data_IF_055339686218
#
_entry.id   IF_055339686218
#
_cell.length_a   1.000
_cell.length_b   1.000
_cell.length_c   1.000
_cell.angle_alpha   90.00
_cell.angle_beta   90.00
_cell.angle_gamma   90.00
#
_symmetry.space_group_name_H-M   'P 1'
#
loop_
_entity.id
_entity.type
_entity.pdbx_description
1 polymer ?
#
# COMPACT_ATOMS: atom_id res chain seq x y z
N UNK A 1 -10.92 -15.82 21.53
CA UNK A 1 -11.38 -17.65 21.19
C UNK A 1 -12.51 -18.15 22.40
N UNK A 2 -12.50 -17.38 23.85
CA UNK A 2 -13.18 -18.05 25.05
C UNK A 2 -14.44 -17.55 24.44
N UNK A 3 -14.65 -16.03 24.43
CA UNK A 3 -16.02 -14.88 24.21
C UNK A 3 -16.53 -15.34 22.50
N UNK A 4 -16.12 -16.26 21.78
CA UNK A 4 -16.89 -16.43 20.73
C UNK A 4 -16.98 -17.98 20.76
N UNK A 5 -16.58 -18.99 21.53
CA UNK A 5 -17.43 -19.95 21.95
C UNK A 5 -17.90 -19.81 22.34
N UNK A 6 -17.85 -19.25 24.13
CA UNK A 6 -19.21 -18.38 25.11
C UNK A 6 -20.43 -18.07 24.22
N UNK A 7 -20.50 -17.18 23.27
CA UNK A 7 -21.56 -16.37 22.23
C UNK A 7 -22.13 -17.31 21.34
N UNK A 8 -21.73 -18.97 21.10
CA UNK A 8 -22.07 -19.66 20.34
C UNK A 8 -22.92 -20.85 21.27
N UNK A 9 -22.10 -20.99 22.49
CA UNK A 9 -22.91 -22.41 23.25
C UNK A 9 -23.29 -21.62 24.53
N UNK A 10 -23.37 -20.92 24.95
CA UNK A 10 -24.59 -19.88 25.92
C UNK A 10 -25.39 -18.65 25.95
N UNK A 11 -25.05 -18.31 24.14
CA UNK A 11 -25.92 -16.98 24.43
C UNK A 11 -26.65 -16.69 22.78
N UNK A 12 -26.94 -18.26 22.01
CA UNK A 12 -27.14 -17.98 20.81
C UNK A 12 -26.86 -17.43 19.96
N UNK A 13 -25.37 -16.66 19.88
CA UNK A 13 -25.22 -16.16 18.73
C UNK A 13 -25.46 -14.44 18.78
N UNK A 14 -26.63 -14.13 19.69
CA UNK A 14 -26.77 -12.52 19.87
C UNK A 14 -25.97 -11.80 19.76
N UNK A 15 -24.56 -12.05 20.34
CA UNK A 15 -23.92 -11.21 20.83
C UNK A 15 -22.28 -11.15 19.62
N UNK A 16 -22.83 -12.06 19.08
CA UNK A 16 -21.08 -12.06 18.31
C UNK A 16 -21.30 -10.69 17.55
N UNK A 17 -21.68 -10.21 17.25
CA UNK A 17 -21.58 -8.92 16.57
C UNK A 17 -20.91 -7.84 17.63
N UNK A 18 -20.91 -7.76 18.89
CA UNK A 18 -20.19 -6.77 19.63
C UNK A 18 -18.93 -7.35 20.08
N UNK A 19 -18.34 -8.95 19.66
CA UNK A 19 -17.29 -9.91 19.74
C UNK A 19 -16.53 -9.10 18.28
N UNK A 20 -17.18 -8.89 17.45
CA UNK A 20 -16.39 -8.53 16.41
C UNK A 20 -15.82 -6.86 16.29
N UNK A 21 -16.63 -6.72 16.84
CA UNK A 21 -16.82 -4.67 16.86
C UNK A 21 -15.52 -4.73 17.86
N UNK A 22 -15.65 -4.67 19.09
CA UNK A 22 -14.81 -5.09 20.35
C UNK A 22 -13.20 -5.85 20.29
N UNK A 23 -13.02 -6.64 19.07
CA UNK A 23 -11.83 -7.41 18.67
C UNK A 23 -11.46 -6.37 17.42
N UNK A 24 -11.90 -5.67 16.28
CA UNK A 24 -10.84 -4.55 15.72
C UNK A 24 -10.29 -4.16 16.38
N UNK A 25 -10.35 -3.77 17.31
CA UNK A 25 -9.02 -2.85 17.53
C UNK A 25 -7.88 -3.35 17.89
N UNK A 26 -8.28 -4.88 18.78
CA UNK A 26 -6.74 -5.49 19.14
C UNK A 26 -6.26 -6.01 17.93
N UNK A 27 -6.80 -5.92 16.66
CA UNK A 27 -6.76 -6.40 15.52
C UNK A 27 -5.91 -5.51 14.53
N UNK A 28 -5.84 -4.19 14.92
CA UNK A 28 -4.93 -2.78 14.29
C UNK A 28 -3.57 -3.40 14.07
N UNK A 29 -2.76 -4.16 15.02
CA UNK A 29 -1.80 -4.88 15.12
C UNK A 29 -1.26 -5.79 13.91
N UNK A 30 -2.37 -6.14 13.34
CA UNK A 30 -1.90 -6.91 11.85
C UNK A 30 -1.32 -5.89 10.82
N UNK A 31 -1.83 -4.34 11.43
CA UNK A 31 -1.43 -3.94 10.12
C UNK A 31 0.47 -3.58 9.93
N UNK A 32 0.65 -3.54 10.86
CA UNK A 32 1.83 -3.13 10.82
C UNK A 32 2.61 -4.52 10.68
N UNK A 33 2.37 -5.94 11.25
CA UNK A 33 2.60 -7.00 11.30
C UNK A 33 2.85 -7.40 9.51
N UNK A 34 1.73 -7.34 8.53
CA UNK A 34 1.69 -7.26 7.13
C UNK A 34 2.99 -6.52 6.67
N UNK A 35 2.93 -4.90 6.60
CA UNK A 35 4.09 -4.19 6.16
C UNK A 35 4.98 -4.99 6.71
N UNK A 36 5.39 -5.17 7.52
CA UNK A 36 6.86 -5.75 7.87
C UNK A 36 7.60 -7.19 7.26
N UNK A 37 6.07 -7.89 7.26
CA UNK A 37 6.79 -9.93 7.31
C UNK A 37 7.75 -9.60 5.99
N UNK A 38 7.40 -9.24 4.69
CA UNK A 38 8.12 -9.38 3.78
C UNK A 38 9.83 -8.84 4.10
N UNK A 39 10.17 -7.69 4.46
CA UNK A 39 11.30 -7.29 4.74
C UNK A 39 11.86 -8.76 5.93
N UNK A 40 11.09 -8.88 7.21
CA UNK A 40 11.44 -10.10 8.16
C UNK A 40 11.95 -11.28 7.25
N UNK A 41 11.15 -12.08 6.16
CA UNK A 41 11.16 -13.09 5.79
C UNK A 41 12.59 -12.65 4.41
N UNK A 42 12.75 -11.39 3.96
CA UNK A 42 14.08 -11.69 3.57
C UNK A 42 15.79 -11.22 4.50
N UNK A 43 15.24 -10.93 5.83
CA UNK A 43 15.96 -10.55 6.75
C UNK A 43 16.62 -12.44 6.88
N UNK A 44 15.58 -13.04 7.06
CA UNK A 44 15.35 -14.36 7.74
C UNK A 44 16.52 -15.02 6.74
N UNK A 45 15.95 -15.12 5.50
CA UNK A 45 16.97 -15.66 4.21
C UNK A 45 18.12 -15.28 4.26
N UNK A 46 18.23 -14.06 4.29
CA UNK A 46 19.99 -13.69 4.49
C UNK A 46 20.39 -13.96 5.60
N UNK A 47 20.20 -14.31 6.36
CA UNK A 47 21.22 -14.55 7.60
C UNK A 47 21.23 -16.14 7.49
N UNK A 48 19.90 -17.06 6.99
CA UNK A 48 20.05 -18.44 6.71
C UNK A 48 21.00 -19.04 5.81
N UNK A 49 21.62 -17.90 4.86
CA UNK A 49 22.38 -18.21 3.67
C UNK A 49 23.45 -17.74 4.06
N UNK A 50 23.93 -16.75 4.78
CA UNK A 50 25.16 -16.09 5.85
C UNK A 50 25.96 -16.94 6.94
N UNK A 51 25.06 -17.36 7.58
CA UNK A 51 25.39 -18.09 9.03
C UNK A 51 24.61 -19.69 9.45
N UNK A 52 25.40 -20.70 8.73
CA UNK A 52 25.14 -21.73 8.49
C UNK A 52 24.90 -22.27 9.99
N UNK A 53 25.22 -21.62 11.01
CA UNK A 53 25.09 -22.16 12.38
C UNK A 53 23.43 -21.80 12.73
N UNK A 54 22.96 -20.66 12.50
CA UNK A 54 21.98 -20.33 12.11
C UNK A 54 20.81 -21.01 11.85
N UNK A 55 21.38 -21.65 10.02
CA UNK A 55 20.34 -22.45 9.75
C UNK A 55 19.88 -23.70 10.33
N UNK A 56 21.13 -24.23 11.01
CA UNK A 56 21.08 -25.86 11.76
C UNK A 56 19.89 -25.65 12.53
N UNK A 57 20.07 -24.49 13.26
CA UNK A 57 19.13 -24.33 14.57
C UNK A 57 17.51 -24.16 14.32
N UNK A 58 17.40 -23.43 12.75
CA UNK A 58 16.04 -23.16 12.08
C UNK A 58 15.54 -24.64 11.97
N UNK A 59 16.36 -25.70 11.60
CA UNK A 59 16.06 -26.97 10.58
C UNK A 59 15.52 -27.50 12.21
N UNK A 60 16.53 -27.70 13.08
CA UNK A 60 16.34 -28.22 14.40
C UNK A 60 14.92 -27.71 15.25
N UNK A 61 14.82 -26.35 15.24
CA UNK A 61 13.45 -26.08 15.91
C UNK A 61 12.38 -26.47 15.34
N UNK A 62 12.29 -26.43 13.45
CA UNK A 62 10.76 -27.13 12.75
C UNK A 62 10.79 -28.49 13.06
N UNK A 63 11.90 -29.56 13.13
CA UNK A 63 12.00 -30.76 13.01
C UNK A 63 11.28 -30.66 14.71
N UNK A 64 11.78 -30.56 15.81
CA UNK A 64 11.01 -30.12 17.23
C UNK A 64 9.85 -29.54 16.67
N UNK A 65 9.24 -28.46 16.27
CA UNK A 65 8.25 -28.19 16.62
C UNK A 65 7.01 -28.77 15.60
N UNK A 66 7.41 -29.15 14.51
CA UNK A 66 6.15 -29.71 13.78
C UNK A 66 6.77 -31.04 12.52
N UNK A 67 7.66 -31.71 13.55
CA UNK A 67 8.50 -32.77 12.56
C UNK A 67 9.03 -32.24 11.01
N UNK A 68 9.66 -31.00 10.80
CA UNK A 68 10.29 -30.17 9.58
C UNK A 68 8.80 -30.08 8.40
N UNK A 69 7.58 -30.09 8.70
CA UNK A 69 6.58 -30.05 7.98
C UNK A 69 6.13 -28.16 7.42
N UNK A 70 6.61 -27.50 8.45
CA UNK A 70 6.62 -26.03 7.97
C UNK A 70 8.07 -25.35 8.82
N UNK A 71 8.51 -24.81 7.98
CA UNK A 71 9.58 -23.41 8.39
C UNK A 71 9.88 -22.45 8.55
N UNK A 72 10.04 -21.86 9.49
CA UNK A 72 9.96 -20.35 10.48
C UNK A 72 9.09 -19.40 9.16
N UNK A 73 9.62 -19.38 7.88
CA UNK A 73 9.38 -18.55 6.79
C UNK A 73 7.79 -19.19 6.53
N UNK A 74 7.33 -20.18 6.60
CA UNK A 74 5.78 -20.61 6.29
C UNK A 74 5.43 -19.80 7.43
N UNK A 75 5.80 -20.37 8.74
CA UNK A 75 5.03 -19.92 9.45
C UNK A 75 4.67 -18.37 9.93
N UNK A 76 5.89 -17.72 9.59
CA UNK A 76 5.74 -16.00 9.48
C UNK A 76 4.83 -15.46 8.26
N UNK A 77 4.45 -15.93 7.69
CA UNK A 77 3.29 -15.63 6.72
C UNK A 77 1.70 -16.30 7.06
N UNK A 78 1.42 -17.00 8.17
CA UNK A 78 0.52 -17.31 8.42
C UNK A 78 -0.59 -16.27 9.34
N UNK A 79 -0.02 -15.60 10.01
CA UNK A 79 -0.90 -14.45 10.37
C UNK A 79 -1.51 -13.49 9.64
N UNK A 80 -0.28 -13.09 8.31
CA UNK A 80 -1.13 -12.44 6.97
C UNK A 80 -2.46 -13.35 6.28
N UNK A 81 -2.16 -14.72 5.94
CA UNK A 81 -2.92 -15.63 5.70
C UNK A 81 -4.07 -15.58 6.67
N UNK A 82 -3.98 -15.70 7.85
CA UNK A 82 -5.33 -15.63 8.42
C UNK A 82 -5.82 -14.13 8.46
N UNK A 83 -5.41 -13.39 8.36
CA UNK A 83 -6.11 -11.70 8.29
C UNK A 83 -6.48 -11.98 7.12
N UNK A 84 -6.18 -12.49 6.23
CA UNK A 84 -6.71 -12.22 4.79
C UNK A 84 -8.17 -13.50 4.44
N UNK A 85 -8.09 -14.63 4.98
CA UNK A 85 -9.30 -14.88 5.55
C UNK A 85 -10.73 -14.53 5.98
N UNK A 86 -10.11 -13.20 7.02
CA UNK A 86 -11.62 -12.25 7.43
C UNK A 86 -12.64 -12.16 6.11
N UNK A 87 -12.03 -11.90 4.81
CA UNK A 87 -13.58 -11.97 3.48
C UNK A 87 -14.04 -13.45 3.73
N UNK A 88 -13.43 -14.24 3.94
CA UNK A 88 -14.74 -15.18 4.43
C UNK A 88 -15.60 -15.19 5.59
N UNK A 89 -15.28 -15.02 6.23
CA UNK A 89 -16.13 -14.03 7.68
C UNK A 89 -16.86 -13.11 7.43
N UNK A 90 -16.55 -12.00 6.57
CA UNK A 90 -17.12 -11.04 6.15
C UNK A 90 -18.25 -11.82 5.12
N UNK A 91 -17.95 -12.73 4.48
CA UNK A 91 -18.28 -13.24 3.61
C UNK A 91 -19.66 -14.39 4.47
N UNK A 92 -19.82 -14.73 5.49
CA UNK A 92 -20.03 -15.45 6.45
C UNK A 92 -20.79 -14.56 7.16
N UNK A 93 -20.83 -13.79 7.76
CA UNK A 93 -21.29 -12.46 8.23
C UNK A 93 -22.11 -11.78 7.37
N UNK A 94 -21.77 -11.70 5.92
CA UNK A 94 -22.80 -11.02 4.94
C UNK A 94 -23.99 -12.05 4.20
N UNK A 95 -23.59 -13.30 4.83
CA UNK A 95 -24.97 -14.58 4.54
C UNK A 95 -25.94 -14.42 5.63
N UNK A 96 -25.38 -14.56 7.20
CA UNK A 96 -25.85 -14.42 7.82
C UNK A 96 -26.92 -13.21 8.11
N UNK A 97 -26.45 -12.13 7.90
CA UNK A 97 -27.53 -10.69 7.76
C UNK A 97 -28.96 -11.43 6.70
N UNK A 98 -28.25 -12.22 5.35
CA UNK A 98 -29.31 -12.51 4.37
C UNK A 98 -30.46 -12.84 4.73
N UNK A 99 -29.69 -14.36 5.67
CA UNK A 99 -30.97 -15.02 6.24
C UNK A 99 -31.82 -15.00 7.54
N UNK A 100 -30.98 -13.86 8.33
CA UNK A 100 -31.78 -13.33 9.60
C UNK A 100 -32.54 -12.67 9.13
N UNK A 101 -33.97 -12.51 9.74
CA UNK A 101 -35.18 -12.02 9.76
C UNK A 101 -35.34 -11.13 10.53
N UNK A 102 -35.21 -10.94 11.40
CA UNK A 102 -35.14 -10.11 12.59
C UNK A 102 -34.33 -8.83 12.47
N UNK A 103 -35.37 -7.73 12.16
CA UNK A 103 -34.41 -6.29 12.15
C UNK A 103 -33.38 -5.36 12.82
N UNK A 104 -33.32 -6.37 14.19
CA UNK A 104 -32.78 -5.53 15.10
C UNK A 104 -31.30 -6.22 15.12
N UNK A 105 -31.33 -8.05 14.76
CA UNK A 105 -30.28 -8.51 14.83
C UNK A 105 -29.52 -7.97 13.20
N UNK A 106 -30.31 -8.31 12.23
CA UNK A 106 -29.49 -7.66 11.03
C UNK A 106 -29.13 -5.78 10.87
N UNK A 107 -29.20 -5.55 11.92
CA UNK A 107 -28.76 -3.73 12.14
C UNK A 107 -27.51 -4.40 12.47
N UNK A 108 -27.25 -5.21 13.83
CA UNK A 108 -26.23 -5.53 14.85
C UNK A 108 -25.15 -6.16 13.64
N UNK A 109 -25.80 -6.95 12.99
CA UNK A 109 -24.70 -7.78 11.78
C UNK A 109 -23.82 -6.71 10.73
N UNK A 110 -24.54 -5.84 10.07
CA UNK A 110 -24.17 -4.89 9.67
C UNK A 110 -23.25 -4.10 10.04
N UNK A 111 -23.49 -3.80 11.51
CA UNK A 111 -22.38 -3.04 12.26
C UNK A 111 -20.79 -3.89 12.21
N UNK A 112 -21.34 -5.18 12.44
CA UNK A 112 -19.76 -6.04 12.54
C UNK A 112 -19.33 -6.48 11.33
N UNK A 113 -20.19 -6.47 10.05
CA UNK A 113 -19.48 -6.85 8.80
C UNK A 113 -18.80 -5.19 8.64
N UNK A 114 -19.01 -3.66 8.72
CA UNK A 114 -18.74 -2.58 8.08
C UNK A 114 -16.98 -2.73 9.15
N UNK A 115 -17.24 -3.09 10.49
CA UNK A 115 -16.21 -2.71 11.56
C UNK A 115 -15.10 -3.22 10.97
N UNK A 116 -15.37 -4.98 10.08
CA UNK A 116 -14.56 -5.97 9.69
C UNK A 116 -13.63 -5.27 8.22
N UNK A 117 -14.69 -4.76 7.83
CA UNK A 117 -14.25 -4.53 6.01
C UNK A 117 -13.46 -3.26 6.27
N UNK A 118 -13.45 -1.89 7.36
CA UNK A 118 -12.74 -1.15 7.65
C UNK A 118 -11.17 -2.01 8.21
N UNK A 119 -11.49 -2.59 8.81
CA UNK A 119 -10.26 -3.32 9.51
C UNK A 119 -8.85 -3.68 7.93
N UNK A 120 -9.93 -4.72 7.00
CA UNK A 120 -9.74 -5.22 5.83
C UNK A 120 -8.98 -3.53 4.90
N UNK A 121 -9.92 -2.66 5.06
CA UNK A 121 -9.21 -1.77 3.95
C UNK A 121 -7.81 -0.75 4.75
N UNK A 122 -7.64 -0.84 6.04
CA UNK A 122 -6.80 -0.39 6.72
C UNK A 122 -5.64 -1.10 6.53
N UNK A 123 -5.62 -2.68 7.06
CA UNK A 123 -4.29 -3.07 6.86
C UNK A 123 -3.76 -3.14 5.31
N UNK A 124 -4.70 -3.69 4.43
CA UNK A 124 -4.18 -2.56 2.97
C UNK A 124 -3.43 -1.58 3.22
N UNK A 125 -4.21 -0.36 3.13
CA UNK A 125 -3.79 0.87 3.21
C UNK A 125 -2.04 0.87 3.88
N UNK A 126 -2.09 0.82 5.26
CA UNK A 126 -1.15 0.26 5.96
C UNK A 126 0.15 -0.24 4.87
N UNK A 127 -0.15 -1.17 4.68
CA UNK A 127 0.66 -2.06 3.72
C UNK A 127 1.50 -1.39 2.25
N UNK A 128 0.33 -0.66 1.83
CA UNK A 128 0.45 0.31 0.45
C UNK A 128 1.46 1.71 1.28
N UNK A 129 1.26 2.10 2.36
CA UNK A 129 1.87 3.75 3.01
C UNK A 129 3.13 3.13 2.87
N UNK A 130 3.02 2.06 3.19
CA UNK A 130 4.77 1.40 3.71
C UNK A 130 5.51 0.61 2.58
N UNK A 131 4.78 0.72 1.07
CA UNK A 131 5.65 0.54 0.25
C UNK A 131 6.04 1.53 -0.32
N UNK A 132 4.92 2.98 -0.67
CA UNK A 132 5.20 3.89 -0.79
C UNK A 132 6.07 4.91 -0.39
N UNK A 133 6.06 4.73 1.14
CA UNK A 133 7.59 4.80 2.07
C UNK A 133 9.08 4.87 1.28
N UNK A 134 8.74 3.11 1.12
CA UNK A 134 10.22 2.79 0.45
C UNK A 134 10.64 3.27 -0.68
N UNK A 135 9.33 3.59 -1.60
CA UNK A 135 9.46 3.97 -2.72
C UNK A 135 10.41 5.66 -2.71
N UNK A 136 9.33 5.98 -1.78
CA UNK A 136 10.47 7.69 -1.34
C UNK A 136 11.43 7.78 -1.36
N UNK A 137 11.77 6.57 -0.59
CA UNK A 137 13.23 6.75 0.15
C UNK A 137 14.13 6.56 -0.89
N UNK A 138 13.57 5.59 -1.72
CA UNK A 138 14.78 4.78 -2.83
C UNK A 138 14.80 6.07 -3.81
N UNK A 139 13.53 7.17 -4.06
CA UNK A 139 13.82 7.95 -4.79
C UNK A 139 14.94 9.65 -4.72
N UNK A 140 14.35 9.87 -2.95
CA UNK A 140 15.33 10.43 -2.16
C UNK A 140 17.06 10.23 -2.14
N UNK A 141 17.30 9.03 -2.94
CA UNK A 141 18.80 8.69 -2.68
C UNK A 141 18.99 8.35 -3.84
N UNK A 142 18.39 8.23 -4.82
CA UNK A 142 18.79 8.40 -6.45
C UNK A 142 18.53 10.17 -7.00
N UNK A 143 17.65 10.92 -6.29
CA UNK A 143 17.79 12.76 -6.85
C UNK A 143 18.47 13.68 -6.04
N UNK A 144 19.92 13.89 -6.59
CA UNK A 144 20.34 14.92 -6.36
C UNK A 144 20.20 16.33 -6.10
N UNK A 145 20.64 16.89 -5.06
CA UNK A 145 19.87 18.53 -5.17
C UNK A 145 18.62 19.03 -5.29
N UNK A 146 17.68 17.59 -3.93
CA UNK A 146 16.75 17.83 -3.46
C UNK A 146 16.91 18.95 -1.94
N UNK A 147 15.75 19.71 -2.34
CA UNK A 147 15.89 21.02 -0.96
C UNK A 147 14.93 20.39 0.23
N UNK A 148 13.83 19.33 -0.12
CA UNK A 148 13.27 19.08 0.61
C UNK A 148 12.59 17.93 0.49
N UNK A 149 12.24 16.87 1.56
CA UNK A 149 11.93 15.70 1.67
C UNK A 149 10.73 15.27 0.42
N UNK A 150 10.86 14.13 0.27
CA UNK A 150 9.81 14.17 -1.22
C UNK A 150 8.39 13.84 -0.61
N UNK A 151 8.35 13.41 0.65
CA UNK A 151 7.04 13.11 1.90
C UNK A 151 6.35 14.49 1.68
N UNK A 152 6.76 15.12 1.55
CA UNK A 152 5.66 16.41 1.42
C UNK A 152 4.75 16.66 0.24
N UNK A 153 5.44 15.74 -0.66
CA UNK A 153 4.51 16.14 -1.98
C UNK A 153 3.07 14.88 -1.81
N UNK A 154 3.50 14.03 -0.99
CA UNK A 154 2.34 12.68 -0.85
C UNK A 154 2.53 11.23 -2.14
N UNK A 155 1.93 10.56 -1.88
CA UNK A 155 2.03 9.24 -2.30
C UNK A 155 2.91 9.56 -3.49
N UNK A 156 3.83 8.75 -4.40
CA UNK A 156 4.13 8.76 -5.44
C UNK A 156 2.84 8.07 -6.49
N UNK A 157 2.91 8.32 -7.89
CA UNK A 157 1.63 8.08 -8.79
C UNK A 157 2.20 7.14 -9.88
N UNK A 158 3.95 7.72 -10.49
CA UNK A 158 4.65 7.09 -11.45
C UNK A 158 5.68 7.98 -11.66
N UNK A 159 6.53 7.22 -12.56
CA UNK A 159 8.10 8.19 -12.53
C UNK A 159 8.51 7.90 -14.33
N UNK A 160 9.08 8.35 -15.29
CA UNK A 160 9.57 8.06 -16.39
C UNK A 160 10.14 9.28 -17.04
N UNK A 161 10.62 9.07 -18.30
CA UNK A 161 11.32 10.27 -19.63
C UNK A 161 10.42 10.51 -20.02
N UNK A 162 10.38 11.82 -20.35
CA UNK A 162 9.58 12.82 -21.31
C UNK A 162 10.22 13.93 -21.72
N UNK A 163 9.91 14.36 -22.81
CA UNK A 163 10.39 15.34 -23.25
C UNK A 163 9.54 16.67 -23.13
N UNK A 164 10.11 18.23 -22.53
CA UNK A 164 9.34 18.83 -22.30
C UNK A 164 9.85 20.11 -23.02
N UNK A 165 9.21 20.92 -23.52
CA UNK A 165 9.20 22.41 -24.22
C UNK A 165 8.99 23.34 -22.82
N UNK A 166 9.86 24.39 -22.27
CA UNK A 166 9.66 25.28 -21.75
C UNK A 166 9.58 26.80 -22.63
N UNK A 167 8.38 27.58 -21.74
CA UNK A 167 8.27 28.94 -22.65
C UNK A 167 10.03 29.59 -23.05
N UNK A 168 10.28 29.94 -21.95
CA UNK A 168 11.32 29.99 -21.83
C UNK A 168 12.75 29.57 -23.33
N UNK A 169 12.52 27.96 -23.40
CA UNK A 169 13.52 27.31 -24.07
C UNK A 169 12.96 26.64 -25.60
N UNK A 170 13.33 26.97 -26.46
CA UNK A 170 12.57 26.37 -27.69
C UNK A 170 12.72 25.26 -28.25
N UNK A 171 14.07 24.96 -27.65
CA UNK A 171 14.54 23.18 -27.46
C UNK A 171 13.57 22.35 -26.85
N UNK A 172 13.43 21.55 -27.38
CA UNK A 172 13.24 19.59 -26.46
C UNK A 172 13.83 19.79 -25.79
N UNK A 173 14.19 19.03 -24.26
CA UNK A 173 14.47 18.60 -23.36
C UNK A 173 14.34 17.21 -22.71
N UNK A 174 15.31 16.16 -22.84
CA UNK A 174 14.64 15.12 -22.29
C UNK A 174 15.25 15.39 -20.50
N UNK A 175 14.10 14.60 -20.26
CA UNK A 175 13.92 14.93 -18.64
C UNK A 175 13.27 13.60 -17.93
N UNK A 176 13.80 13.31 -16.77
CA UNK A 176 12.89 12.58 -16.05
C UNK A 176 11.83 13.61 -15.16
N UNK A 177 10.97 12.44 -14.96
CA UNK A 177 9.89 13.19 -13.86
C UNK A 177 9.90 11.76 -13.08
N UNK A 178 9.18 12.68 -12.00
CA UNK A 178 8.73 11.77 -10.95
C UNK A 178 7.30 12.19 -10.01
N UNK A 179 6.20 11.98 -10.44
CA UNK A 179 4.89 12.37 -9.97
C UNK A 179 4.52 11.93 -8.90
N UNK A 180 4.44 13.13 -7.96
CA UNK A 180 3.41 12.71 -6.48
C UNK A 180 2.42 13.44 -6.48
N UNK A 181 1.39 13.57 -5.76
CA UNK A 181 0.08 13.99 -5.06
C UNK A 181 0.05 15.04 -5.44
N UNK A 182 0.66 15.84 -5.26
CA UNK A 182 1.04 16.81 -4.94
C UNK A 182 1.82 17.67 -5.37
N UNK A 183 3.30 17.17 -6.46
CA UNK A 183 4.09 17.91 -7.40
C UNK A 183 4.34 17.16 -8.14
N UNK A 184 5.09 17.28 -9.21
CA UNK A 184 6.39 16.39 -10.72
C UNK A 184 7.80 17.28 -10.39
N UNK A 185 8.38 16.32 -9.69
CA UNK A 185 9.68 16.45 -9.43
C UNK A 185 10.13 16.42 -10.79
N UNK A 186 10.91 17.29 -11.93
CA UNK A 186 11.15 17.20 -12.97
C UNK A 186 13.12 17.68 -12.77
N UNK A 187 13.55 16.03 -13.37
CA UNK A 187 14.85 15.62 -13.43
C UNK A 187 15.77 15.60 -14.64
N UNK A 188 17.11 15.86 -14.69
CA UNK A 188 17.73 15.13 -15.74
C UNK A 188 18.53 14.24 -15.19
N UNK A 189 18.50 13.30 -15.88
CA UNK A 189 19.25 11.53 -15.85
C UNK A 189 20.65 11.86 -15.74
N UNK A 190 21.56 11.52 -14.98
CA UNK A 190 22.82 11.26 -14.69
C UNK A 190 23.37 9.93 -14.27
N UNK A 191 23.48 9.22 -15.82
CA UNK A 191 23.44 7.70 -15.07
C UNK A 191 22.39 6.61 -14.49
N UNK A 192 23.39 6.64 -13.34
CA UNK A 192 22.16 5.64 -12.14
C UNK A 192 21.30 6.89 -11.38
N UNK A 193 21.84 8.02 -11.30
CA UNK A 193 21.51 9.25 -10.41
C UNK A 193 20.62 10.36 -11.08
N UNK A 194 19.68 11.05 -10.63
CA UNK A 194 18.64 12.10 -11.58
C UNK A 194 19.65 13.31 -10.58
N UNK A 195 19.19 14.33 -11.36
CA UNK A 195 19.73 15.52 -10.63
C UNK A 195 18.50 16.79 -10.98
N UNK A 196 18.17 16.94 -9.48
CA UNK A 196 16.61 18.05 -10.05
C UNK A 196 16.39 19.16 -10.26
N UNK A 197 16.06 19.62 -11.08
CA UNK A 197 16.03 21.37 -11.77
C UNK A 197 14.90 21.81 -11.55
N UNK A 198 13.54 21.18 -11.44
CA UNK A 198 12.44 21.97 -11.48
C UNK A 198 11.52 21.23 -10.04
N UNK A 199 10.41 21.84 -9.49
CA UNK A 199 9.79 21.52 -8.63
C UNK A 199 8.46 22.03 -9.55
N UNK A 200 7.64 21.11 -9.80
CA UNK A 200 5.82 21.61 -10.35
C UNK A 200 5.09 21.16 -9.54
N UNK A 201 4.17 22.70 -8.67
CA UNK A 201 3.52 22.21 -7.56
C UNK A 201 2.21 22.25 -8.48
N UNK A 202 1.56 21.32 -8.23
CA UNK A 202 0.19 20.98 -8.86
C UNK A 202 -1.13 21.61 -8.35
N UNK A 203 -0.90 21.88 -7.47
CA UNK A 203 -1.94 22.71 -6.81
C UNK A 203 -2.29 24.01 -7.49
N UNK A 204 -1.07 24.19 -8.16
CA UNK A 204 -1.08 26.21 -9.10
C UNK A 204 -1.58 25.86 -10.16
N UNK A 205 -1.20 24.47 -10.57
CA UNK A 205 -1.26 24.34 -12.36
C UNK A 205 -2.80 23.59 -12.56
N UNK A 206 -3.06 23.69 -13.79
CA UNK A 206 -4.51 22.73 -14.27
C UNK A 206 -3.97 22.18 -15.99
N UNK A 207 -3.82 20.81 -15.45
CA UNK A 207 -4.48 19.94 -16.67
C UNK A 207 -5.43 20.04 -17.98
N UNK A 208 -4.85 20.30 -19.00
CA UNK A 208 -5.43 20.61 -20.00
C UNK A 208 -5.01 19.33 -21.18
N UNK A 209 -5.77 18.83 -22.31
CA UNK A 209 -5.58 18.28 -23.05
C UNK A 209 -5.67 18.57 -24.48
N UNK A 210 -5.18 19.93 -24.70
CA UNK A 210 -5.12 20.36 -26.10
C UNK A 210 -3.71 20.86 -26.40
N UNK A 211 -3.41 20.10 -27.79
CA UNK A 211 -2.26 20.51 -28.52
C UNK A 211 -2.20 21.59 -29.00
N UNK A 212 -3.04 22.75 -29.28
CA UNK A 212 -3.31 23.80 -30.02
C UNK A 212 -2.13 25.23 -29.94
N UNK A 213 -2.05 25.32 -30.79
CA UNK A 213 -0.94 26.68 -31.27
C UNK A 213 -1.86 27.75 -30.83
N UNK A 214 -2.32 28.11 -29.88
CA UNK A 214 -3.35 29.58 -29.55
C UNK A 214 -2.16 30.52 -28.75
N UNK A 215 -1.24 31.50 -29.51
CA UNK A 215 -0.68 32.42 -29.06
C UNK A 215 -1.03 33.60 -27.44
N UNK A 216 -2.76 33.09 -27.15
CA UNK A 216 -2.32 34.13 -26.09
C UNK A 216 -3.32 33.89 -25.09
N UNK A 217 -3.05 32.46 -24.58
CA UNK A 217 -3.62 31.61 -23.13
C UNK A 217 -1.82 31.13 -22.86
N UNK A 218 -1.00 31.95 -22.45
CA UNK A 218 0.32 31.07 -22.14
C UNK A 218 0.26 30.97 -20.60
N UNK A 219 -0.14 29.44 -20.05
CA UNK A 219 0.15 28.94 -19.08
C UNK A 219 -0.25 27.31 -19.71
N UNK A 220 1.40 26.72 -19.83
CA UNK A 220 1.77 25.83 -19.66
C UNK A 220 1.22 24.78 -20.19
N UNK A 221 2.01 24.40 -21.15
CA UNK A 221 1.80 22.96 -21.72
C UNK A 221 2.22 21.88 -21.50
N UNK A 222 2.75 21.94 -20.15
CA UNK A 222 3.96 20.55 -19.92
C UNK A 222 2.80 19.67 -18.91
N UNK A 223 1.74 19.89 -18.97
CA UNK A 223 0.72 18.33 -18.23
C UNK A 223 -0.12 17.71 -19.21
N UNK A 224 0.05 18.17 -20.58
CA UNK A 224 -0.26 17.17 -21.51
C UNK A 224 0.29 15.86 -21.59
N UNK A 225 1.52 15.77 -21.75
CA UNK A 225 2.23 14.36 -22.48
C UNK A 225 2.57 13.95 -21.07
N UNK A 226 2.03 13.90 -19.92
CA UNK A 226 2.24 13.26 -18.54
C UNK A 226 0.69 12.38 -18.97
N UNK A 227 0.01 12.83 -18.68
CA UNK A 227 -1.68 12.38 -19.09
C UNK A 227 -1.53 11.19 -19.70
N UNK A 228 -1.38 11.43 -21.01
CA UNK A 228 -1.58 10.96 -22.19
C UNK A 228 -1.15 9.46 -22.49
N UNK A 229 0.52 9.44 -21.56
CA UNK A 229 1.05 8.21 -21.58
C UNK A 229 0.97 7.56 -20.44
N UNK A 230 0.78 7.70 -19.08
CA UNK A 230 0.82 6.98 -17.93
C UNK A 230 -0.10 6.46 -17.37
N UNK A 231 -1.67 7.75 -17.82
CA UNK A 231 -3.36 6.53 -17.54
C UNK A 231 -3.32 5.74 -17.91
N UNK A 232 -3.18 5.25 -19.37
CA UNK A 232 -3.74 3.56 -19.43
C UNK A 232 -3.43 2.75 -18.20
N UNK A 233 -2.57 2.45 -17.29
CA UNK A 233 -2.12 2.21 -16.28
C UNK A 233 -2.67 2.24 -14.69
N UNK A 234 -3.89 3.35 -14.82
CA UNK A 234 -4.37 3.66 -13.67
C UNK A 234 -5.87 3.14 -14.04
N UNK A 235 -6.20 2.32 -14.77
CA UNK A 235 -7.84 1.53 -15.07
C UNK A 235 -7.52 -0.04 -14.99
N UNK A 236 -7.09 -0.25 -14.45
CA UNK A 236 -7.08 -1.71 -14.06
C UNK A 236 -6.90 -2.38 -12.47
#
# INVERSE_FOLDING_TARGET
MQDIFDSIVNKNDQNLYQIFINYKERMVIYGQYCSQVETAISCLDNISKTKEDVKLKLEECSKRANNGKFTLRDLLVVPMQRVLKYHLLLHFISELVKHTTDPNEKENLKLALDAMKDLAQYVNEVKRDNESLREIKQFQLSIENLNHSLLMYGRPQGDGEIRITTLDKRARQDRHIFLFDLAVIVCKRRGDNYEMKEIIDLQKYKITNNPTTDKENKKVNVIILLYTKYMPLLNI
#
